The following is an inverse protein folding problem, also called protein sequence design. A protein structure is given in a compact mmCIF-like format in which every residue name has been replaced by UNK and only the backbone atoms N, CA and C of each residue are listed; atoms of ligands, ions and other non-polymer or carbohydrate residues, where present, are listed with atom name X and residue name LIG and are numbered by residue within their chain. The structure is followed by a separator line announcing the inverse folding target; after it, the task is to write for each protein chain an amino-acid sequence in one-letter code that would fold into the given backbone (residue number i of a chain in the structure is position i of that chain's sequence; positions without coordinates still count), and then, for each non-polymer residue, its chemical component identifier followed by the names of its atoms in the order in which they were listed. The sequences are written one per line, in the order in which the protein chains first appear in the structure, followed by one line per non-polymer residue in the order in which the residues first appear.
data_IF_976434947002
#
_entry.id   IF_976434947002
#
_cell.length_a   1.000
_cell.length_b   1.000
_cell.length_c   1.000
_cell.angle_alpha   90.00
_cell.angle_beta   90.00
_cell.angle_gamma   90.00
#
_symmetry.space_group_name_H-M   'P 1'
#
loop_
_entity.id
_entity.type
_entity.pdbx_description
1 polymer ?
#
# COMPACT_ATOMS: atom_id res chain seq x y z
N UNK A 1 18.33 -39.89 -0.84
CA UNK A 1 17.53 -39.39 -0.14
C UNK A 1 17.14 -38.04 0.17
N UNK A 2 15.76 -37.45 -0.06
CA UNK A 2 15.37 -36.24 -0.17
C UNK A 2 15.48 -35.82 1.70
N UNK A 3 15.96 -34.69 2.35
CA UNK A 3 16.64 -34.33 3.41
C UNK A 3 14.64 -34.33 4.27
N UNK A 4 14.79 -34.21 5.84
CA UNK A 4 13.51 -34.07 6.09
C UNK A 4 13.08 -33.06 5.71
N UNK A 5 13.86 -31.73 5.68
CA UNK A 5 13.83 -30.38 5.72
C UNK A 5 13.21 -30.32 4.14
N UNK A 6 13.64 -30.37 3.52
CA UNK A 6 12.91 -30.50 1.92
C UNK A 6 11.52 -30.99 1.78
N UNK A 7 11.47 -32.08 2.37
CA UNK A 7 9.76 -32.77 2.87
C UNK A 7 8.70 -31.83 3.26
N UNK A 8 9.83 -31.54 4.37
CA UNK A 8 8.54 -30.32 5.09
C UNK A 8 8.43 -29.75 3.84
N UNK A 9 9.22 -28.63 3.40
CA UNK A 9 9.05 -27.81 2.74
C UNK A 9 8.09 -27.89 1.58
N UNK A 10 8.45 -28.83 1.45
CA UNK A 10 7.48 -29.49 -0.21
C UNK A 10 5.81 -29.83 0.14
N UNK A 11 6.07 -30.14 1.07
CA UNK A 11 4.70 -31.11 1.38
C UNK A 11 3.84 -29.27 2.24
N UNK A 12 4.63 -28.61 2.77
CA UNK A 12 3.77 -27.26 2.66
C UNK A 12 3.24 -26.47 1.83
N UNK A 13 4.08 -26.45 0.62
CA UNK A 13 3.42 -26.01 -0.42
C UNK A 13 2.70 -26.37 -1.39
N UNK A 14 2.77 -27.83 -1.38
CA UNK A 14 1.04 -29.12 -1.63
C UNK A 14 0.23 -28.79 -0.98
N UNK A 15 0.00 -28.33 0.56
CA UNK A 15 -0.91 -27.46 1.12
C UNK A 15 -1.61 -26.06 0.86
N UNK A 16 -0.46 -25.50 0.26
CA UNK A 16 -0.78 -24.23 -0.15
C UNK A 16 -1.85 -23.81 -1.29
N UNK A 17 -1.08 -24.84 -2.54
CA UNK A 17 -1.69 -25.48 -3.60
C UNK A 17 -3.35 -25.81 -3.35
N UNK A 18 -3.39 -26.70 -2.49
CA UNK A 18 -4.74 -27.65 -2.48
C UNK A 18 -5.44 -26.45 -1.48
N UNK A 19 -5.53 -25.24 -0.60
CA UNK A 19 -6.23 -24.89 -0.24
C UNK A 19 -6.98 -23.67 -1.30
N UNK A 20 -6.19 -23.83 -2.01
CA UNK A 20 -7.13 -22.72 -3.29
C UNK A 20 -8.27 -23.70 -4.07
N UNK A 21 -7.78 -25.23 -4.61
CA UNK A 21 -8.29 -25.61 -5.14
C UNK A 21 -9.80 -26.32 -5.13
N UNK A 22 -10.42 -25.78 -4.18
CA UNK A 22 -11.60 -25.80 -3.46
C UNK A 22 -12.52 -24.32 -3.33
N UNK A 23 -11.80 -22.93 -3.78
CA UNK A 23 -12.30 -21.91 -3.03
C UNK A 23 -12.62 -21.34 -4.09
N UNK A 24 -13.78 -20.30 -4.54
CA UNK A 24 -14.32 -19.38 -5.81
C UNK A 24 -14.12 -18.00 -4.79
N UNK A 25 -12.85 -17.22 -4.85
CA UNK A 25 -13.09 -16.09 -4.33
C UNK A 25 -13.34 -14.69 -5.21
N UNK A 26 -13.89 -13.99 -4.55
CA UNK A 26 -14.21 -12.72 -5.28
C UNK A 26 -13.34 -11.57 -5.23
N UNK A 27 -12.98 -10.89 -6.28
CA UNK A 27 -12.25 -9.86 -6.40
C UNK A 27 -13.35 -8.72 -6.50
N UNK A 28 -12.96 -7.17 -6.14
CA UNK A 28 -13.18 -6.45 -6.75
C UNK A 28 -13.05 -6.07 -7.94
N UNK A 29 -14.61 -6.11 -8.68
CA UNK A 29 -14.56 -5.44 -10.08
C UNK A 29 -14.94 -3.78 -9.63
N UNK A 30 -14.24 -2.95 -10.73
CA UNK A 30 -14.25 -1.51 -9.86
C UNK A 30 -15.60 -0.71 -9.75
N UNK A 31 -16.19 -1.51 -10.22
CA UNK A 31 -17.89 -1.02 -10.86
C UNK A 31 -19.11 -1.23 -10.54
N UNK A 32 -19.01 -0.69 -8.57
CA UNK A 32 -20.20 -0.77 -8.21
C UNK A 32 -20.34 0.56 -7.02
N UNK A 33 -20.13 1.71 -7.41
CA UNK A 33 -19.49 2.65 -6.89
C UNK A 33 -20.56 3.56 -6.47
N UNK A 34 -21.49 3.85 -7.66
CA UNK A 34 -22.45 4.39 -7.30
C UNK A 34 -23.77 3.71 -6.97
N UNK A 35 -24.34 3.22 -7.17
CA UNK A 35 -24.72 2.13 -6.63
C UNK A 35 -25.30 1.35 -5.22
N UNK A 36 -24.26 1.00 -4.46
CA UNK A 36 -24.10 0.45 -3.38
C UNK A 36 -24.02 2.01 -2.60
N UNK A 37 -23.70 3.00 -2.77
CA UNK A 37 -23.96 4.12 -1.87
C UNK A 37 -25.20 5.16 -2.39
N UNK A 38 -25.99 4.84 -3.60
CA UNK A 38 -27.37 5.04 -3.82
C UNK A 38 -28.17 4.39 -2.30
N UNK A 39 -27.93 3.10 -2.42
CA UNK A 39 -28.44 2.26 -1.67
C UNK A 39 -28.33 2.62 -0.07
N UNK A 40 -27.41 3.18 0.41
CA UNK A 40 -27.08 3.61 1.46
C UNK A 40 -27.70 5.23 2.14
N UNK A 41 -27.75 6.32 1.23
CA UNK A 41 -28.30 7.20 0.98
C UNK A 41 -29.87 7.46 1.07
N UNK A 42 -30.45 6.64 0.16
CA UNK A 42 -31.91 5.76 0.31
C UNK A 42 -32.45 5.87 1.37
N UNK A 43 -32.14 5.15 2.55
CA UNK A 43 -32.79 5.49 4.09
C UNK A 43 -32.76 6.76 4.74
N UNK A 44 -31.70 7.48 4.23
CA UNK A 44 -32.15 8.97 5.02
C UNK A 44 -33.04 10.01 4.14
N UNK A 45 -32.49 9.24 2.81
CA UNK A 45 -34.03 10.12 2.10
C UNK A 45 -35.40 9.38 1.77
N UNK A 46 -35.28 8.26 2.44
CA UNK A 46 -36.61 7.75 2.79
C UNK A 46 -37.01 8.40 4.60
N UNK A 47 -36.18 8.91 5.17
CA UNK A 47 -36.41 9.63 6.55
C UNK A 47 -36.87 10.50 6.32
N UNK A 48 -36.90 11.56 5.47
CA UNK A 48 -36.54 13.04 4.91
C UNK A 48 -38.19 12.40 4.18
N UNK A 49 -38.88 12.10 3.57
CA UNK A 49 -39.52 11.50 2.85
C UNK A 49 -40.87 11.31 3.75
N UNK A 50 -40.30 10.21 4.94
CA UNK A 50 -41.16 9.76 6.00
C UNK A 50 -41.43 11.00 7.25
N UNK A 51 -40.95 11.68 7.37
CA UNK A 51 -41.07 12.65 7.85
C UNK A 51 -41.84 13.89 7.23
N UNK A 52 -42.24 14.23 5.92
CA UNK A 52 -42.43 15.26 5.29
C UNK A 52 -43.87 14.86 4.81
N UNK A 53 -44.24 13.23 4.89
CA UNK A 53 -45.35 12.63 4.75
C UNK A 53 -46.35 12.74 5.67
N UNK A 54 -45.48 12.45 7.27
CA UNK A 54 -45.92 12.67 8.52
C UNK A 54 -46.35 13.82 9.06
N UNK A 55 -45.82 14.95 8.73
CA UNK A 55 -46.19 16.13 9.08
C UNK A 55 -47.64 16.26 8.16
N UNK A 56 -47.87 15.98 6.74
CA UNK A 56 -48.76 15.94 5.71
C UNK A 56 -49.31 15.63 6.28
N UNK A 57 -49.83 13.86 6.53
CA UNK A 57 -50.72 13.41 6.81
C UNK A 57 -51.39 13.98 8.03
N UNK A 58 -50.55 14.44 8.97
CA UNK A 58 -51.39 14.38 10.38
C UNK A 58 -52.16 15.68 10.12
N UNK A 59 -51.87 16.63 9.18
CA UNK A 59 -52.33 18.04 9.09
C UNK A 59 -53.50 17.16 7.91
N UNK A 60 -53.93 16.15 7.26
CA UNK A 60 -54.59 15.89 6.40
C UNK A 60 -55.74 15.29 7.47
N UNK A 61 -54.92 13.93 8.52
CA UNK A 61 -55.67 13.58 9.56
C UNK A 61 -56.74 14.73 10.50
N UNK A 62 -56.20 15.54 10.60
CA UNK A 62 -57.03 16.95 11.25
C UNK A 62 -57.94 17.48 10.74
N UNK A 63 -58.14 17.23 9.15
CA UNK A 63 -58.97 17.69 8.12
C UNK A 63 -60.14 16.96 7.66
N UNK A 64 -60.09 15.66 7.60
CA UNK A 64 -60.75 14.44 6.82
C UNK A 64 -61.33 12.80 7.12
N UNK A 65 -60.47 12.62 8.68
CA UNK A 65 -61.13 11.74 8.96
C UNK A 65 -61.25 10.52 8.43
N UNK A 66 -60.22 9.89 7.53
CA UNK A 66 -60.33 8.70 6.62
C UNK A 66 -59.49 7.43 6.67
N UNK A 67 -59.63 6.47 6.87
CA UNK A 67 -58.99 5.09 6.82
C UNK A 67 -58.01 4.83 6.51
N UNK A 68 -57.26 4.12 7.50
CA UNK A 68 -55.20 4.22 7.22
C UNK A 68 -54.86 3.13 6.77
N UNK A 69 -55.45 1.54 6.35
CA UNK A 69 -55.29 0.59 5.75
C UNK A 69 -54.40 0.29 4.68
N UNK A 70 -54.90 1.37 3.57
CA UNK A 70 -54.32 0.83 2.57
C UNK A 70 -52.51 1.65 2.07
N UNK A 71 -52.11 2.25 3.23
CA UNK A 71 -51.10 3.10 3.02
C UNK A 71 -50.47 2.51 3.65
N UNK A 72 -50.35 1.48 4.71
CA UNK A 72 -49.51 1.02 5.52
C UNK A 72 -48.90 -0.22 4.75
N UNK A 73 -49.83 -0.51 3.97
CA UNK A 73 -49.52 -2.12 3.40
C UNK A 73 -48.31 -1.58 2.38
N UNK A 74 -48.60 -0.63 1.31
CA UNK A 74 -48.01 -0.02 0.64
C UNK A 74 -46.29 0.34 1.25
N UNK A 75 -46.46 0.59 2.49
CA UNK A 75 -45.44 1.20 2.73
C UNK A 75 -44.20 -0.48 3.44
N UNK A 76 -44.84 -1.27 3.89
CA UNK A 76 -44.33 -2.15 4.17
C UNK A 76 -43.83 -3.33 3.21
N UNK A 77 -44.60 -3.19 2.05
CA UNK A 77 -44.32 -3.85 0.68
C UNK A 77 -43.30 -3.29 0.02
N UNK A 78 -43.11 -1.67 0.00
CA UNK A 78 -41.60 -0.94 -0.45
C UNK A 78 -40.43 -1.22 0.89
N UNK A 79 -40.66 -1.77 2.15
CA UNK A 79 -39.85 -2.17 2.74
C UNK A 79 -38.74 -2.91 2.85
N UNK A 80 -39.67 -4.19 2.68
CA UNK A 80 -39.54 -5.67 2.39
C UNK A 80 -38.35 -5.71 0.91
N UNK A 81 -38.76 -5.00 -0.27
CA UNK A 81 -37.84 -5.13 -1.23
C UNK A 81 -36.77 -4.15 -1.54
N UNK A 82 -36.70 -2.71 -0.16
CA UNK A 82 -35.64 -2.71 -0.09
C UNK A 82 -34.66 -3.54 0.80
N UNK A 83 -35.30 -4.21 1.32
CA UNK A 83 -34.08 -5.05 2.23
C UNK A 83 -33.73 -6.15 1.10
N UNK A 84 -34.45 -6.55 0.79
CA UNK A 84 -34.00 -7.57 -0.43
C UNK A 84 -32.58 -6.96 -1.25
N UNK A 85 -32.97 -5.78 -1.93
CA UNK A 85 -32.12 -5.05 -2.87
C UNK A 85 -30.50 -4.79 -1.98
N UNK A 86 -30.55 -4.72 -0.42
CA UNK A 86 -29.67 -4.44 -0.03
C UNK A 86 -29.00 -5.73 0.42
N UNK A 87 -29.40 -6.33 0.62
CA UNK A 87 -29.41 -8.08 0.81
C UNK A 87 -28.22 -8.14 -0.54
N UNK A 88 -29.19 -8.62 -1.44
CA UNK A 88 -28.71 -8.53 -3.05
C UNK A 88 -27.10 -8.12 -3.06
N UNK A 89 -26.85 -7.09 -2.62
CA UNK A 89 -25.85 -5.95 -2.57
C UNK A 89 -25.18 -5.98 -1.51
N UNK A 90 -25.30 -6.50 -0.33
CA UNK A 90 -24.32 -6.83 0.53
C UNK A 90 -22.66 -7.31 -0.01
N UNK A 91 -21.85 -6.47 0.72
CA UNK A 91 -20.35 -7.38 0.09
C UNK A 91 -20.32 -8.29 0.79
N UNK A 92 -20.10 -9.31 -0.17
CA UNK A 92 -19.47 -10.60 0.23
C UNK A 92 -18.11 -10.17 0.70
N UNK A 93 -17.72 -11.68 1.41
CA UNK A 93 -16.27 -11.86 2.42
C UNK A 93 -15.25 -11.23 1.46
N UNK A 94 -14.84 -10.60 2.02
CA UNK A 94 -12.88 -10.23 1.23
C UNK A 94 -12.39 -11.33 1.55
N UNK A 95 -11.49 -11.12 0.17
CA UNK A 95 -10.45 -12.67 0.44
C UNK A 95 -9.46 -12.48 1.35
N UNK A 96 -8.61 -13.17 2.33
CA UNK A 96 -8.35 -13.42 3.46
C UNK A 96 -7.44 -14.73 3.24
N UNK A 97 -5.95 -14.98 3.93
CA UNK A 97 -5.47 -15.87 3.26
C UNK A 97 -5.67 -16.58 4.38
N UNK A 98 -5.36 -17.71 4.18
CA UNK A 98 -5.37 -18.83 5.92
C UNK A 98 -4.42 -18.59 6.51
N UNK A 99 -5.30 -18.04 8.03
CA UNK A 99 -4.33 -17.35 8.27
C UNK A 99 -2.96 -18.39 9.51
N UNK A 100 -3.10 -19.59 9.69
CA UNK A 100 -2.67 -21.21 10.17
C UNK A 100 -1.52 -20.86 8.42
N UNK A 101 -1.70 -21.42 7.65
CA UNK A 101 -0.45 -21.29 6.67
C UNK A 101 -0.06 -19.73 6.23
N UNK A 102 -0.14 -19.23 6.49
CA UNK A 102 0.32 -17.43 6.55
C UNK A 102 1.33 -18.04 8.01
N UNK A 103 0.84 -18.33 8.62
CA UNK A 103 1.83 -18.04 9.78
C UNK A 103 3.07 -18.93 9.94
N UNK A 104 2.93 -20.16 9.41
CA UNK A 104 3.62 -21.24 9.44
C UNK A 104 4.94 -21.08 8.37
N UNK A 105 4.13 -20.47 7.54
CA UNK A 105 4.88 -19.94 6.12
C UNK A 105 6.04 -19.00 6.95
N UNK A 106 5.66 -17.60 7.38
CA UNK A 106 6.34 -16.36 7.92
C UNK A 106 7.26 -16.86 9.10
N UNK A 107 6.65 -18.31 9.90
CA UNK A 107 7.66 -18.67 10.74
C UNK A 107 8.42 -19.45 11.03
N UNK A 108 8.25 -20.64 10.21
CA UNK A 108 9.07 -21.53 9.92
C UNK A 108 9.88 -22.08 8.17
N UNK A 109 8.76 -21.31 6.92
CA UNK A 109 9.21 -22.05 6.13
C UNK A 109 10.05 -21.05 5.46
N UNK A 110 10.08 -19.82 5.29
CA UNK A 110 10.24 -18.55 5.01
C UNK A 110 11.83 -18.48 5.50
N UNK A 111 12.25 -18.38 6.72
CA UNK A 111 13.26 -18.55 7.61
C UNK A 111 13.97 -18.97 7.02
N UNK A 112 13.65 -20.64 6.53
CA UNK A 112 14.29 -22.00 6.37
C UNK A 112 15.05 -21.39 4.70
N UNK A 113 13.90 -21.03 4.19
CA UNK A 113 14.66 -20.86 2.68
C UNK A 113 15.32 -19.64 2.07
N UNK A 114 15.46 -18.48 3.41
CA UNK A 114 15.98 -17.31 3.48
C UNK A 114 17.54 -17.79 3.54
N UNK A 115 17.71 -18.55 4.91
CA UNK A 115 18.98 -19.20 5.30
C UNK A 115 19.64 -20.11 4.34
N UNK A 116 18.49 -21.15 3.35
CA UNK A 116 19.16 -21.22 2.17
C UNK A 116 20.26 -20.74 1.14
N UNK A 117 19.67 -19.60 1.06
CA UNK A 117 20.13 -18.34 -0.07
C UNK A 117 21.03 -17.44 0.99
N UNK A 118 21.00 -17.38 1.70
CA UNK A 118 21.73 -16.47 2.69
C UNK A 118 21.88 -17.04 4.30
N UNK A 119 22.49 -17.60 4.46
CA UNK A 119 23.60 -18.15 5.99
C UNK A 119 23.53 -17.23 6.45
N UNK A 120 23.55 -15.84 6.76
CA UNK A 120 24.52 -14.35 7.52
C UNK A 120 22.64 -13.52 7.50
N UNK A 121 21.89 -13.94 6.92
CA UNK A 121 20.73 -13.14 7.22
C UNK A 121 19.34 -13.43 7.87
N UNK A 122 19.03 -12.65 8.95
CA UNK A 122 17.77 -12.94 9.54
C UNK A 122 16.31 -12.24 8.80
N UNK A 123 15.47 -13.27 8.54
CA UNK A 123 13.89 -12.55 8.20
C UNK A 123 13.67 -12.08 9.47
N UNK A 124 12.82 -10.81 9.46
CA UNK A 124 11.74 -10.59 10.37
C UNK A 124 10.35 -10.07 9.63
N UNK A 125 8.84 -10.71 10.36
CA UNK A 125 8.11 -11.16 9.93
C UNK A 125 7.04 -9.82 10.49
N UNK A 126 7.73 -8.89 11.38
CA UNK A 126 7.01 -7.55 11.83
C UNK A 126 7.56 -6.80 12.37
N UNK A 127 8.55 -6.13 11.02
CA UNK A 127 9.37 -5.27 10.67
C UNK A 127 8.52 -3.76 11.30
N UNK A 128 9.00 -3.02 12.11
CA UNK A 128 8.43 -1.96 12.67
C UNK A 128 9.23 -0.58 12.01
N UNK A 129 9.26 -0.28 10.66
CA UNK A 129 9.44 0.77 10.34
C UNK A 129 10.45 1.79 11.23
N UNK A 130 11.13 2.27 11.69
CA UNK A 130 11.56 3.25 12.21
C UNK A 130 11.70 4.66 11.58
N UNK A 131 10.51 5.53 11.62
CA UNK A 131 10.06 6.24 10.72
C UNK A 131 10.53 7.44 11.04
N UNK A 132 11.42 8.13 12.42
CA UNK A 132 12.38 8.65 12.58
C UNK A 132 13.44 8.90 11.75
N UNK A 133 14.25 7.87 11.82
CA UNK A 133 14.98 7.84 10.94
C UNK A 133 14.84 7.88 9.10
N UNK A 134 13.45 7.39 9.12
CA UNK A 134 13.65 7.68 7.39
C UNK A 134 13.22 8.94 7.15
N UNK A 135 12.55 9.76 8.45
CA UNK A 135 12.19 11.21 8.37
C UNK A 135 13.51 11.89 8.09
N UNK A 136 14.34 11.27 8.82
CA UNK A 136 16.18 12.21 9.29
C UNK A 136 16.96 12.26 7.80
N UNK A 137 16.71 11.10 7.17
CA UNK A 137 17.10 10.70 6.31
C UNK A 137 16.16 11.48 4.50
N UNK A 138 15.39 12.16 5.44
CA UNK A 138 14.86 13.13 4.23
C UNK A 138 14.37 12.87 2.55
N UNK A 139 14.48 11.13 2.79
CA UNK A 139 14.16 10.28 1.25
C UNK A 139 12.72 10.87 0.62
N UNK A 140 11.65 10.55 2.01
CA UNK A 140 10.37 10.46 0.83
C UNK A 140 9.79 12.39 1.50
N UNK A 141 8.85 12.63 0.31
CA UNK A 141 8.53 14.05 0.64
C UNK A 141 7.47 14.80 1.59
N UNK A 142 7.70 15.49 1.96
CA UNK A 142 6.82 16.08 2.95
C UNK A 142 5.61 15.93 2.74
N UNK A 143 5.11 16.11 1.45
CA UNK A 143 3.70 14.90 0.95
C UNK A 143 3.29 13.71 1.61
N UNK A 144 4.16 12.90 1.55
CA UNK A 144 4.66 11.71 2.08
C UNK A 144 4.04 11.67 3.18
N UNK A 145 4.70 12.52 4.19
CA UNK A 145 4.34 12.68 5.98
C UNK A 145 3.23 12.99 6.23
N UNK A 146 2.36 13.65 5.49
CA UNK A 146 1.37 14.49 6.00
C UNK A 146 0.25 13.58 7.14
N UNK A 147 0.09 14.04 8.02
CA UNK A 147 -0.80 13.30 9.43
C UNK A 147 -1.73 12.09 9.30
N UNK A 148 -2.12 12.02 7.46
CA UNK A 148 -3.51 10.88 7.25
C UNK A 148 -2.26 9.79 6.34
N UNK A 149 -1.21 9.82 6.68
CA UNK A 149 -0.28 8.91 5.48
C UNK A 149 0.13 8.10 7.03
N UNK A 150 -0.09 7.21 6.59
CA UNK A 150 0.95 5.36 7.16
C UNK A 150 1.63 4.99 6.77
N UNK A 151 3.11 4.73 7.27
CA UNK A 151 4.35 3.33 6.78
C UNK A 151 4.13 2.57 7.33
N UNK A 152 4.17 1.51 6.94
CA UNK A 152 3.81 0.06 7.48
C UNK A 152 5.12 -0.68 6.86
N UNK A 153 5.86 -1.60 8.01
CA UNK A 153 6.77 -2.16 7.29
C UNK A 153 6.00 -3.23 7.42
N UNK A 154 5.93 -4.34 6.70
CA UNK A 154 5.36 -6.00 6.64
C UNK A 154 6.69 -6.41 7.41
N UNK A 155 7.36 -7.24 6.18
CA UNK A 155 8.95 -8.40 6.21
C UNK A 155 9.89 -7.16 5.91
N UNK A 156 10.80 -8.02 6.57
CA UNK A 156 12.71 -7.04 6.87
C UNK A 156 13.77 -7.92 6.39
N UNK A 157 14.22 -8.21 5.34
CA UNK A 157 15.66 -8.81 5.71
C UNK A 157 16.84 -8.23 6.12
N UNK A 158 17.57 -8.64 7.52
CA UNK A 158 18.30 -7.59 7.96
C UNK A 158 19.90 -8.82 8.12
N UNK A 159 20.97 -8.13 7.94
CA UNK A 159 22.07 -8.78 8.54
C UNK A 159 23.16 -7.82 7.10
N UNK A 160 24.67 -8.81 7.25
CA UNK A 160 25.44 -8.23 6.97
C UNK A 160 26.16 -9.25 5.63
N UNK A 161 26.34 -8.79 4.20
CA UNK A 161 26.70 -9.45 3.50
C UNK A 161 27.74 -9.18 2.66
N UNK A 162 28.85 -9.98 2.37
CA UNK A 162 29.84 -9.14 1.91
C UNK A 162 30.44 -7.92 2.39
N UNK A 163 30.51 -8.07 3.62
CA UNK A 163 30.69 -6.46 4.38
C UNK A 163 29.80 -5.85 4.46
N UNK A 164 28.81 -5.56 3.45
CA UNK A 164 27.86 -4.82 3.88
C UNK A 164 26.73 -4.84 5.06
N UNK A 165 26.23 -4.04 5.88
CA UNK A 165 25.49 -4.13 6.81
C UNK A 165 24.43 -3.51 5.85
N UNK A 166 22.59 -4.08 5.84
CA UNK A 166 21.69 -3.96 4.87
C UNK A 166 21.01 -4.19 5.67
N UNK A 167 19.49 -3.44 5.67
CA UNK A 167 18.30 -4.08 5.34
C UNK A 167 16.86 -3.27 4.59
N UNK A 168 16.67 -4.25 4.53
CA UNK A 168 15.71 -4.74 2.62
C UNK A 168 13.65 -4.83 3.75
N UNK A 169 13.07 -4.06 3.81
CA UNK A 169 12.08 -4.02 4.23
C UNK A 169 10.83 -3.87 2.65
N UNK A 170 9.73 -4.51 3.16
CA UNK A 170 8.18 -4.56 2.54
C UNK A 170 8.01 -3.16 3.13
N UNK A 171 7.18 -2.05 2.62
CA UNK A 171 6.80 -0.82 2.80
C UNK A 171 5.75 -0.83 2.48
N UNK A 172 4.84 -0.79 2.92
CA UNK A 172 3.32 -0.15 2.72
C UNK A 172 2.60 1.27 3.21
N UNK A 173 2.69 1.93 2.42
CA UNK A 173 2.05 3.59 2.44
C UNK A 173 0.55 3.60 2.44
N UNK A 174 -0.10 3.88 3.48
CA UNK A 174 -1.53 4.52 3.45
C UNK A 174 -1.86 5.21 3.48
N UNK A 175 -2.99 6.13 2.43
CA UNK A 175 -3.76 7.27 3.05
C UNK A 175 -4.93 7.25 3.22
N UNK A 176 -5.33 8.12 4.21
CA UNK A 176 -6.57 7.51 4.61
C UNK A 176 -7.53 8.92 3.46
N UNK A 177 -8.69 7.99 2.87
CA UNK A 177 -9.71 9.01 1.94
C UNK A 177 -10.44 8.91 2.43
N UNK A 178 -12.12 9.67 2.13
CA UNK A 178 -13.04 9.71 2.28
C UNK A 178 -13.60 8.55 1.67
N UNK A 179 -14.00 7.74 1.97
CA UNK A 179 -15.03 6.31 1.81
C UNK A 179 -15.76 6.98 0.77
N UNK A 180 -16.63 5.98 -0.64
CA UNK A 180 -17.41 6.01 -0.81
C UNK A 180 -19.08 6.52 0.09
N UNK A 181 -19.51 6.20 0.76
CA UNK A 181 -20.14 6.98 2.27
C UNK A 181 -20.05 8.01 2.45
N UNK A 182 -18.80 8.23 3.21
CA UNK A 182 -17.89 9.52 3.23
C UNK A 182 -18.42 10.52 2.75
N UNK A 183 -17.91 10.35 1.17
CA UNK A 183 -18.14 11.70 0.10
C UNK A 183 -19.85 12.11 -0.21
N UNK A 184 -20.97 11.11 0.03
CA UNK A 184 -22.18 11.08 0.11
C UNK A 184 -22.73 11.96 1.20
N UNK A 185 -21.91 11.71 2.22
CA UNK A 185 -22.64 11.97 3.62
C UNK A 185 -22.07 13.46 3.47
N UNK A 186 -20.63 13.70 3.11
CA UNK A 186 -20.67 15.04 2.70
C UNK A 186 -21.38 16.04 2.03
N UNK A 187 -21.61 15.52 1.04
CA UNK A 187 -22.98 16.31 0.10
C UNK A 187 -24.07 16.37 0.70
N UNK A 188 -24.77 15.57 1.19
CA UNK A 188 -26.23 16.06 2.24
C UNK A 188 -25.73 16.43 3.19
N UNK A 189 -24.53 16.36 3.75
CA UNK A 189 -24.47 17.78 4.54
C UNK A 189 -24.28 19.26 4.24
N UNK A 190 -24.11 19.21 3.27
CA UNK A 190 -23.60 20.70 2.12
C UNK A 190 -24.73 20.55 1.47
N UNK A 191 -25.60 19.68 1.76
CA UNK A 191 -27.41 20.51 1.01
C UNK A 191 -28.07 20.79 2.29
N UNK A 192 -27.94 20.27 3.12
CA UNK A 192 -28.74 20.73 4.54
C UNK A 192 -28.13 21.67 5.36
N UNK A 193 -26.94 21.80 5.21
CA UNK A 193 -26.50 23.60 5.40
C UNK A 193 -27.08 24.60 4.96
N UNK A 194 -27.38 24.14 3.64
CA UNK A 194 -28.62 25.21 2.87
C UNK A 194 -29.60 25.45 3.24
N UNK A 195 -30.52 24.45 3.94
CA UNK A 195 -31.85 24.26 4.60
C UNK A 195 -31.81 25.28 5.56
N UNK A 196 -31.30 24.57 6.39
CA UNK A 196 -31.36 25.02 8.01
C UNK A 196 -29.96 25.05 8.32
N UNK A 197 -29.44 26.13 9.64
CA UNK A 197 -28.31 26.02 10.17
C UNK A 197 -28.80 25.03 11.63
N UNK A 198 -30.07 24.84 12.24
CA UNK A 198 -29.99 24.03 13.15
C UNK A 198 -30.23 22.48 12.91
N UNK A 199 -30.34 22.14 12.15
CA UNK A 199 -30.49 20.58 11.45
C UNK A 199 -28.84 20.33 11.23
N UNK A 200 -27.78 21.48 10.91
CA UNK A 200 -26.79 21.14 10.52
C UNK A 200 -26.21 20.88 11.69
N UNK A 201 -26.24 21.26 13.01
CA UNK A 201 -25.82 20.82 14.23
C UNK A 201 -25.93 19.30 14.74
N UNK A 202 -27.52 19.23 14.80
CA UNK A 202 -27.75 17.88 15.04
C UNK A 202 -26.97 17.10 14.11
N UNK A 203 -26.93 17.12 13.01
CA UNK A 203 -26.27 16.58 12.00
C UNK A 203 -25.02 16.40 12.36
N UNK A 204 -23.86 16.97 12.55
CA UNK A 204 -22.99 17.50 13.06
C UNK A 204 -22.21 16.68 14.11
N UNK A 205 -23.38 16.47 15.46
CA UNK A 205 -23.57 15.90 16.65
C UNK A 205 -23.51 14.32 16.64
N UNK A 206 -24.44 13.90 15.53
CA UNK A 206 -24.43 12.05 14.79
C UNK A 206 -23.30 12.33 14.10
N UNK A 207 -22.39 13.20 13.39
CA UNK A 207 -21.40 12.60 12.65
C UNK A 207 -19.95 12.59 13.69
N UNK A 208 -20.11 12.82 14.48
CA UNK A 208 -19.38 12.90 15.67
C UNK A 208 -19.46 11.38 16.68
N UNK A 209 -20.46 11.43 16.78
CA UNK A 209 -21.05 9.84 17.26
C UNK A 209 -20.85 8.84 16.54
N UNK A 210 -20.67 8.63 15.38
CA UNK A 210 -20.33 7.61 14.45
C UNK A 210 -18.93 7.84 14.19
N UNK A 211 -17.96 8.91 14.56
CA UNK A 211 -16.49 8.81 14.57
C UNK A 211 -15.93 8.79 12.80
N UNK A 212 -14.80 9.85 12.63
CA UNK A 212 -14.23 9.85 11.29
C UNK A 212 -13.91 8.37 10.96
N UNK A 213 -13.88 7.38 12.04
CA UNK A 213 -13.24 6.22 10.96
C UNK A 213 -14.62 4.73 10.24
N UNK A 214 -15.68 5.95 10.02
CA UNK A 214 -16.77 5.59 9.61
C UNK A 214 -16.90 5.87 8.13
N UNK A 215 -16.57 7.13 8.02
CA UNK A 215 -16.46 7.86 6.82
C UNK A 215 -15.37 8.06 6.02
N UNK A 216 -14.09 7.33 6.44
CA UNK A 216 -12.64 7.41 5.85
C UNK A 216 -12.66 6.06 5.58
N UNK A 217 -11.74 5.98 4.46
CA UNK A 217 -11.18 4.48 4.44
C UNK A 217 -9.75 4.77 4.07
N UNK A 218 -8.86 3.58 4.95
CA UNK A 218 -7.45 3.61 4.65
C UNK A 218 -7.51 2.76 2.55
N UNK A 219 -6.90 3.91 2.05
CA UNK A 219 -6.41 3.55 0.74
C UNK A 219 -4.79 3.50 0.67
N UNK A 220 -4.45 2.31 0.15
CA UNK A 220 -2.82 2.07 0.22
C UNK A 220 -2.51 2.64 -1.34
N UNK A 221 -1.52 3.61 -1.27
CA UNK A 221 -1.03 4.65 -2.00
C UNK A 221 0.61 4.27 -2.27
N UNK A 222 1.05 3.75 -1.66
CA UNK A 222 2.38 2.81 -2.38
C UNK A 222 2.41 1.65 -2.02
N UNK A 223 3.79 0.90 -2.33
CA UNK A 223 4.35 -0.38 -2.08
C UNK A 223 5.35 -0.57 -2.81
N UNK A 224 6.24 -1.07 -1.60
CA UNK A 224 7.50 -1.34 -2.40
C UNK A 224 8.93 -2.10 -1.70
N UNK A 225 9.50 -2.87 -1.72
CA UNK A 225 11.07 -3.04 -1.50
C UNK A 225 11.45 -1.70 -0.82
N UNK A 226 11.86 -1.25 0.70
CA UNK A 226 13.14 -0.53 0.94
C UNK A 226 14.26 -1.39 1.10
N UNK A 227 14.97 -0.73 0.68
CA UNK A 227 16.86 -0.62 0.79
C UNK A 227 17.15 0.30 1.96
N UNK A 228 17.74 -0.06 2.81
CA UNK A 228 18.88 0.87 3.56
C UNK A 228 19.84 -0.14 3.38
N UNK A 229 21.86 0.32 3.36
CA UNK A 229 22.79 -0.20 3.14
C UNK A 229 23.60 0.66 3.85
N UNK A 230 24.85 0.21 4.63
CA UNK A 230 26.16 1.08 4.96
C UNK A 230 26.83 1.53 2.85
N UNK A 231 26.95 2.09 2.65
CA UNK A 231 27.61 2.43 1.27
C UNK A 231 28.78 2.50 0.89
N UNK A 232 29.36 2.39 2.22
CA UNK A 232 31.02 2.53 2.35
C UNK A 232 31.94 3.19 1.23
N UNK A 233 31.50 4.32 0.81
CA UNK A 233 32.03 5.44 0.47
C UNK A 233 32.01 6.20 1.47
N UNK A 234 33.25 7.46 1.83
CA UNK A 234 33.01 8.71 3.05
C UNK A 234 32.91 9.85 1.86
N UNK A 235 31.44 10.07 2.16
CA UNK A 235 31.57 11.39 2.00
C UNK A 235 30.20 12.40 2.47
N UNK A 236 30.14 13.54 2.89
CA UNK A 236 28.94 14.23 3.40
C UNK A 236 28.04 15.30 2.57
N UNK A 237 26.94 15.00 2.78
CA UNK A 237 26.19 15.41 1.83
C UNK A 237 25.01 14.48 1.34
N UNK A 238 24.21 15.05 0.33
CA UNK A 238 22.72 14.29 0.03
C UNK A 238 23.00 14.30 -1.82
N UNK A 239 23.05 13.39 -2.27
CA UNK A 239 22.66 12.76 -3.60
C UNK A 239 20.95 12.33 -3.88
N UNK A 240 20.16 12.84 -4.51
CA UNK A 240 19.17 11.89 -4.82
C UNK A 240 18.88 11.91 -6.16
N UNK A 241 18.62 10.57 -6.88
CA UNK A 241 17.70 9.82 -7.99
C UNK A 241 16.43 9.78 -8.00
N UNK A 242 15.87 9.82 -8.57
CA UNK A 242 14.53 10.25 -8.67
C UNK A 242 14.46 9.79 -10.18
N UNK A 243 12.94 8.99 -10.56
CA UNK A 243 12.30 8.78 -11.75
C UNK A 243 11.52 9.97 -12.30
N UNK A 244 11.93 10.58 -13.65
CA UNK A 244 11.29 11.19 -15.02
C UNK A 244 10.02 10.99 -15.04
N UNK A 245 9.61 9.57 -14.84
CA UNK A 245 8.17 9.22 -14.94
C UNK A 245 7.40 9.44 -14.29
N UNK A 246 6.04 10.23 -14.72
CA UNK A 246 5.30 10.63 -13.91
C UNK A 246 4.57 9.32 -13.02
N UNK A 247 4.76 8.90 -12.00
CA UNK A 247 4.22 7.88 -11.37
C UNK A 247 4.65 8.00 -9.77
N UNK A 248 4.16 7.38 -9.02
CA UNK A 248 3.98 7.16 -7.55
C UNK A 248 5.35 7.82 -7.28
N UNK A 249 6.11 7.21 -7.69
CA UNK A 249 7.40 7.19 -6.95
C UNK A 249 8.17 8.98 -7.31
N UNK A 250 8.00 9.19 -8.28
CA UNK A 250 8.07 10.63 -8.48
C UNK A 250 7.31 11.70 -7.49
N UNK A 251 6.64 11.24 -6.98
CA UNK A 251 5.44 11.58 -6.26
C UNK A 251 6.08 11.86 -4.93
N UNK A 252 6.34 10.86 -4.45
CA UNK A 252 6.66 10.32 -3.09
C UNK A 252 8.31 10.69 -3.00
N UNK A 253 8.99 10.85 -3.67
CA UNK A 253 10.51 11.31 -3.46
C UNK A 253 10.45 12.70 -4.20
N UNK A 254 10.75 13.76 -3.09
CA UNK A 254 10.77 15.39 -3.84
C UNK A 254 12.35 15.44 -3.34
N UNK A 255 13.39 16.45 -4.57
CA UNK A 255 14.16 16.63 -4.20
C UNK A 255 13.91 18.06 -2.98
N UNK A 256 14.89 18.08 -2.06
CA UNK A 256 15.25 19.10 -1.34
C UNK A 256 15.27 20.61 -1.93
N UNK A 257 15.23 21.68 -1.08
CA UNK A 257 15.59 22.96 -1.87
C UNK A 257 16.93 23.30 -2.21
N UNK A 258 18.10 22.33 -0.77
CA UNK A 258 19.58 22.88 -0.99
C UNK A 258 20.03 21.89 -1.77
N UNK A 259 19.42 20.76 -2.79
CA UNK A 259 20.17 20.17 -3.53
C UNK A 259 19.78 21.04 -5.32
N UNK A 260 21.25 20.83 -5.76
CA UNK A 260 20.74 21.39 -7.21
C UNK A 260 21.10 20.34 -7.99
N UNK A 261 20.19 20.21 -9.00
CA UNK A 261 20.37 18.84 -10.44
C UNK A 261 21.73 19.40 -11.42
N UNK A 262 21.57 18.10 -11.21
CA UNK A 262 22.89 17.67 -11.84
C UNK A 262 23.01 16.66 -13.25
N UNK A 263 23.89 16.93 -14.40
CA UNK A 263 23.61 16.05 -15.64
C UNK A 263 24.71 15.44 -15.13
N UNK A 264 24.48 13.89 -15.35
CA UNK A 264 25.09 13.15 -15.74
C UNK A 264 25.78 12.59 -17.19
N UNK A 265 27.32 12.25 -17.25
CA UNK A 265 27.84 11.51 -18.71
C UNK A 265 26.36 10.55 -19.17
N UNK A 266 26.31 9.77 -18.57
CA UNK A 266 25.87 8.81 -18.91
C UNK A 266 23.91 9.22 -19.71
N UNK A 267 23.60 9.36 -21.01
CA UNK A 267 22.70 9.61 -21.24
C UNK A 267 21.20 8.85 -21.32
N UNK A 268 21.61 7.69 -21.18
CA UNK A 268 20.24 6.57 -20.79
C UNK A 268 19.81 6.99 -19.59
N UNK A 269 20.67 7.15 -18.47
CA UNK A 269 20.37 7.74 -17.55
C UNK A 269 19.63 8.77 -17.38
N UNK A 270 20.19 9.62 -17.57
CA UNK A 270 19.55 11.24 -17.96
C UNK A 270 18.05 11.17 -18.74
N UNK A 271 17.83 10.01 -19.37
CA UNK A 271 16.77 10.38 -19.91
C UNK A 271 15.85 9.70 -18.87
N UNK A 272 16.16 8.74 -18.52
CA UNK A 272 14.96 8.12 -17.10
C UNK A 272 14.68 8.56 -15.80
N UNK A 273 15.90 9.32 -15.28
CA UNK A 273 16.13 9.88 -14.35
C UNK A 273 16.51 11.38 -14.38
N UNK A 274 16.30 11.67 -12.98
CA UNK A 274 16.95 13.35 -12.71
C UNK A 274 17.66 13.17 -11.38
N UNK A 275 18.35 13.85 -11.60
CA UNK A 275 19.45 13.83 -10.30
C UNK A 275 19.96 15.02 -9.77
N UNK A 276 19.76 14.71 -8.84
CA UNK A 276 20.16 15.80 -7.71
C UNK A 276 20.74 15.70 -6.80
N UNK A 277 22.08 17.03 -6.10
CA UNK A 277 23.22 16.78 -5.44
C UNK A 277 23.44 18.04 -4.70
N UNK A 278 24.26 17.98 -3.65
CA UNK A 278 24.62 19.25 -2.61
C UNK A 278 25.39 19.95 -3.32
N UNK A 279 26.25 18.97 -4.12
CA UNK A 279 27.15 19.34 -4.83
C UNK A 279 27.47 18.95 -6.20
N UNK A 280 27.74 19.31 -7.51
CA UNK A 280 28.15 18.97 -8.70
C UNK A 280 29.30 17.35 -8.07
N UNK A 281 30.54 18.04 -7.64
CA UNK A 281 31.81 17.24 -7.64
C UNK A 281 30.77 16.44 -6.03
N UNK A 282 30.48 16.28 -5.33
CA UNK A 282 30.12 15.21 -5.11
C UNK A 282 28.70 14.06 -5.68
N UNK A 283 28.04 14.55 -6.53
CA UNK A 283 27.16 13.86 -7.56
C UNK A 283 28.40 12.96 -8.04
N UNK A 284 29.05 13.27 -9.44
CA UNK A 284 30.14 12.35 -9.55
C UNK A 284 31.02 11.74 -8.98
N UNK A 285 31.26 12.03 -7.99
CA UNK A 285 32.35 11.29 -7.11
C UNK A 285 30.99 10.13 -6.69
N UNK A 286 30.05 10.22 -6.07
CA UNK A 286 29.20 8.98 -5.26
C UNK A 286 28.57 8.28 -6.32
N UNK A 287 28.32 8.49 -7.47
CA UNK A 287 27.44 8.35 -8.89
C UNK A 287 28.91 8.00 -9.83
N UNK A 288 29.52 6.86 -9.28
CA UNK A 288 30.89 6.77 -10.27
C UNK A 288 29.99 5.92 -11.38
N UNK A 289 30.54 5.61 -13.03
CA UNK A 289 30.18 5.21 -13.67
C UNK A 289 29.41 3.72 -13.35
N UNK A 290 30.77 2.81 -12.37
CA UNK A 290 30.01 1.75 -12.07
C UNK A 290 28.72 1.46 -11.05
N UNK A 291 28.40 2.67 -10.10
CA UNK A 291 27.24 2.50 -9.77
C UNK A 291 26.16 3.29 -10.48
N UNK A 292 25.99 3.87 -11.79
CA UNK A 292 25.21 4.02 -12.70
C UNK A 292 25.07 2.94 -13.59
N UNK A 293 25.56 2.35 -13.98
CA UNK A 293 25.75 0.57 -14.82
C UNK A 293 24.61 -0.40 -13.76
N UNK A 294 25.32 0.03 -11.96
CA UNK A 294 24.47 -0.79 -11.27
C UNK A 294 23.25 -0.50 -11.18
N UNK A 295 22.77 0.83 -11.01
CA UNK A 295 21.76 1.28 -11.17
C UNK A 295 20.76 0.41 -12.61
N UNK A 296 21.41 0.88 -13.89
CA UNK A 296 20.53 0.93 -14.84
C UNK A 296 20.69 -1.30 -15.04
N UNK A 297 21.67 -2.30 -14.27
CA UNK A 297 21.58 -3.43 -14.41
C UNK A 297 20.48 -4.08 -13.69
N UNK A 298 19.82 -3.28 -12.42
CA UNK A 298 19.09 -3.59 -11.42
C UNK A 298 17.42 -3.03 -12.37
N UNK A 299 17.79 -1.63 -12.52
CA UNK A 299 16.29 -1.47 -13.19
C UNK A 299 15.68 -1.99 -14.09
N UNK A 300 16.92 -2.61 -15.28
CA UNK A 300 16.84 -4.00 -16.31
C UNK A 300 16.12 -5.20 -15.83
N UNK A 301 16.42 -5.40 -14.80
CA UNK A 301 16.04 -7.08 -14.19
C UNK A 301 14.75 -6.80 -13.46
N UNK A 302 14.26 -5.79 -12.68
CA UNK A 302 13.20 -5.68 -11.87
C UNK A 302 12.23 -5.20 -12.68
N UNK A 303 12.93 -4.53 -13.72
CA UNK A 303 12.06 -4.19 -14.85
C UNK A 303 10.84 -2.53 -14.06
N UNK A 304 11.37 -2.20 -13.47
CA UNK A 304 10.93 -1.28 -12.45
C UNK A 304 12.12 0.03 -12.69
N UNK A 305 11.51 1.33 -12.42
CA UNK A 305 11.70 2.40 -12.10
C UNK A 305 12.73 2.61 -10.59
N UNK A 306 13.58 2.82 -10.11
CA UNK A 306 13.91 3.21 -8.29
C UNK A 306 13.81 4.72 -8.08
N UNK A 307 13.85 4.80 -6.86
CA UNK A 307 14.44 5.87 -6.51
C UNK A 307 15.22 5.48 -5.30
N UNK A 308 16.67 6.80 -5.29
CA UNK A 308 17.64 6.10 -4.66
C UNK A 308 17.95 7.80 -4.13
N UNK A 309 18.85 7.35 -2.49
CA UNK A 309 19.42 8.49 -1.82
C UNK A 309 20.61 8.14 -1.75
N UNK A 310 21.54 8.82 -1.28
CA UNK A 310 22.86 8.46 -0.85
C UNK A 310 22.82 9.72 0.02
N UNK A 311 23.30 9.52 1.53
CA UNK A 311 23.11 10.49 2.80
C UNK A 311 24.20 10.28 3.34
N UNK A 312 25.10 10.82 3.20
CA UNK A 312 26.75 10.50 4.55
C UNK A 312 27.15 9.33 4.21
N UNK A 313 27.45 9.10 3.50
CA UNK A 313 27.96 7.26 3.68
C UNK A 313 27.49 6.29 3.40
N UNK A 314 25.33 6.46 3.49
CA UNK A 314 24.50 5.19 3.50
C UNK A 314 23.95 5.67 2.33
N UNK A 315 23.44 4.25 1.64
CA UNK A 315 22.29 4.32 0.95
C UNK A 315 20.69 4.26 1.06
N UNK A 316 20.01 4.71 0.68
CA UNK A 316 18.26 4.30 0.65
C UNK A 316 17.97 4.28 -0.72
N UNK A 317 17.23 3.12 -0.57
CA UNK A 317 16.64 2.99 -2.44
C UNK A 317 15.26 2.20 -1.93
N UNK A 318 14.18 2.62 -2.66
CA UNK A 318 13.02 2.21 -2.97
C UNK A 318 12.93 1.89 -4.11
N UNK A 319 11.77 0.33 -4.29
CA UNK A 319 11.61 -0.01 -5.55
C UNK A 319 10.20 -0.78 -5.47
N UNK A 320 8.68 0.27 -6.68
CA UNK A 320 7.66 -0.35 -6.31
C UNK A 320 7.78 -1.56 -7.00
N UNK A 321 7.15 -2.72 -6.05
CA UNK A 321 6.44 -3.97 -6.54
C UNK A 321 4.81 -4.28 -7.49
N UNK A 322 4.72 -4.68 -7.78
CA UNK A 322 3.12 -5.19 -8.28
C UNK A 322 2.74 -5.81 -7.25
N UNK A 323 3.70 -6.73 -7.23
CA UNK A 323 2.81 -8.25 -5.49
C UNK A 323 3.94 -7.73 -4.32
N UNK A 324 3.08 -8.31 -3.65
CA UNK A 324 3.58 -8.14 -1.95
C UNK A 324 4.67 -9.75 -2.14
N UNK A 325 5.51 -9.43 -2.47
CA UNK A 325 7.05 -10.28 -1.69
C UNK A 325 6.74 -11.10 -0.31
N UNK A 326 6.87 -12.65 -0.36
CA UNK A 326 7.23 -13.20 1.02
C UNK A 326 5.81 -13.44 1.05
N UNK A 327 4.90 -13.49 0.19
CA UNK A 327 3.77 -14.22 0.69
C UNK A 327 3.15 -15.69 0.10
N UNK A 328 2.44 -16.39 0.93
CA UNK A 328 1.94 -17.58 0.09
C UNK A 328 1.10 -17.52 -1.40
N UNK A 329 0.36 -16.55 -1.27
CA UNK A 329 -0.14 -16.09 -2.26
C UNK A 329 -0.22 -14.37 -3.49
N UNK A 330 -0.16 -14.96 -4.35
CA UNK A 330 -0.28 -13.68 -5.21
C UNK A 330 -1.70 -13.45 -6.11
N UNK A 331 -1.59 -11.93 -5.81
CA UNK A 331 -2.84 -11.30 -6.14
C UNK A 331 -2.76 -10.47 -7.74
N UNK A 332 -3.39 -11.08 -8.84
CA UNK A 332 -2.78 -10.17 -10.05
C UNK A 332 -4.45 -10.19 -10.94
N UNK A 333 -4.60 -8.88 -10.98
CA UNK A 333 -5.86 -8.91 -12.18
C UNK A 333 -7.27 -9.85 -11.29
N UNK A 334 -7.17 -9.69 -10.18
CA UNK A 334 -8.13 -10.22 -9.86
C UNK A 334 -8.44 -11.55 -9.72
N UNK A 335 -7.27 -12.67 -10.02
CA UNK A 335 -6.94 -13.72 -9.96
C UNK A 335 -5.82 -14.10 -8.68
N UNK A 336 -6.56 -14.69 -7.86
CA UNK A 336 -5.63 -15.33 -6.46
C UNK A 336 -4.95 -16.71 -6.98
N UNK A 337 -3.10 -16.84 -6.80
CA UNK A 337 -2.50 -17.89 -7.23
C UNK A 337 -1.92 -18.16 -5.99
N UNK A 338 -1.29 -19.95 -5.85
CA UNK A 338 -0.17 -20.22 -5.11
C UNK A 338 0.77 -19.91 -5.25
N UNK A 339 1.47 -19.33 -4.24
CA UNK A 339 3.11 -18.96 -4.86
C UNK A 339 3.98 -20.25 -4.55
N UNK A 340 4.69 -21.25 -5.52
CA UNK A 340 5.59 -21.98 -5.07
C UNK A 340 6.86 -21.79 -4.27
N UNK A 341 7.57 -23.17 -3.76
CA UNK A 341 8.66 -22.97 -3.70
C UNK A 341 9.37 -21.63 -4.74
N UNK A 342 9.75 -21.92 -5.71
CA UNK A 342 10.26 -21.69 -6.70
C UNK A 342 10.28 -19.86 -6.99
N UNK A 343 8.80 -19.83 -6.82
CA UNK A 343 8.91 -17.88 -6.75
C UNK A 343 9.25 -17.49 -5.39
N UNK A 344 9.28 -18.01 -3.98
CA UNK A 344 9.81 -17.30 -3.40
C UNK A 344 11.54 -17.63 -3.16
N UNK A 345 12.23 -18.43 -3.76
CA UNK A 345 13.43 -18.58 -4.12
C UNK A 345 14.13 -17.44 -5.19
N UNK A 346 12.57 -17.01 -6.09
CA UNK A 346 13.31 -16.37 -6.91
C UNK A 346 13.18 -14.82 -6.15
N UNK A 347 12.04 -14.35 -5.44
CA UNK A 347 12.37 -13.06 -4.65
C UNK A 347 13.62 -13.55 -4.15
N UNK A 348 13.91 -13.96 -3.26
CA UNK A 348 14.99 -14.16 -2.24
C UNK A 348 16.12 -13.67 -3.65
N UNK A 349 16.59 -14.80 -4.33
CA UNK A 349 17.61 -14.65 -5.00
C UNK A 349 17.74 -13.00 -5.55
N UNK A 350 16.02 -12.21 -6.38
CA UNK A 350 16.36 -11.01 -6.82
C UNK A 350 16.79 -9.71 -5.40
N UNK A 351 16.42 -9.48 -4.47
CA UNK A 351 17.20 -9.42 -3.33
C UNK A 351 18.69 -9.41 -3.50
N UNK A 352 19.11 -10.46 -4.03
CA UNK A 352 20.57 -11.48 -3.70
C UNK A 352 21.51 -10.63 -4.74
N UNK A 353 20.42 -10.33 -5.65
CA UNK A 353 21.14 -9.87 -7.08
C UNK A 353 21.45 -8.16 -7.06
N UNK A 354 19.95 -7.86 -6.22
CA UNK A 354 20.29 -6.23 -5.80
C UNK A 354 21.79 -5.91 -5.16
N UNK A 355 21.52 -6.72 -3.95
CA UNK A 355 22.61 -6.28 -3.16
C UNK A 355 23.78 -6.70 -3.93
N UNK A 356 24.19 -8.07 -4.27
CA UNK A 356 25.33 -8.19 -5.09
C UNK A 356 25.98 -7.34 -6.21
N UNK A 357 24.55 -6.54 -6.68
CA UNK A 357 25.24 -5.55 -7.53
C UNK A 357 25.70 -3.97 -7.25
N UNK A 358 24.82 -3.83 -6.04
CA UNK A 358 25.28 -2.52 -5.53
C UNK A 358 26.54 -2.84 -5.04
N UNK A 359 27.24 -3.78 -4.55
CA UNK A 359 28.46 -4.32 -3.31
C UNK A 359 29.72 -4.17 -3.92
N UNK A 360 29.46 -5.18 -5.06
CA UNK A 360 30.48 -5.60 -6.08
C UNK A 360 31.37 -4.50 -6.97
N UNK A 361 29.90 -3.55 -6.44
CA UNK A 361 30.96 -1.93 -7.48
C UNK A 361 31.19 -0.63 -6.38
N UNK A 362 31.64 -0.97 -4.96
CA UNK A 362 31.66 -0.14 -3.92
C UNK A 362 33.00 -0.36 -3.58
N UNK A 363 33.17 -1.75 -4.12
CA UNK A 363 34.78 -2.38 -3.07
C UNK A 363 36.16 -1.65 -4.32
N UNK A 364 36.03 -1.07 -4.91
CA UNK A 364 36.88 -0.50 -5.45
C UNK A 364 37.32 0.60 -4.81
N UNK A 365 36.10 1.44 -3.84
CA UNK A 365 36.64 2.97 -3.16
C UNK A 365 36.38 3.16 -1.58
N UNK A 366 37.01 1.58 -0.74
CA UNK A 366 36.14 1.33 0.29
C UNK A 366 37.15 2.43 1.10
N UNK A 367 36.63 2.62 2.26
CA UNK A 367 37.29 3.57 3.45
C UNK A 367 38.34 2.80 3.73
N UNK A 368 39.70 3.77 3.64
CA UNK A 368 41.07 2.79 4.47
C UNK A 368 40.34 2.83 5.63
#
# INVERSE_FOLDING_TARGET
MESQEELRVRYFFERVEKSLKNKTYTFKTKQYGCITSIIAILPLLLILIVVVTSILSGITLLLFSISIVPTTILKYGVYLFLIALVIRHFPRRKYKPDPALQEEFKTDILPRLTKSVYPTISYQEKYKTNNAELKAANFFSKDFWQEEGRLSGEDALKGRYKNVDFELAELTHYIEVLSQRGWFISILLGLFIIISETFADVLFGILDTIGGNALSKSKQNFRGLFLYADFHKDFKGEILLRTRRKSILEKITAPNTHLEKITLENGSVNKKYEVYATSKQLGYYALSPTIIEAIEKITKELKADISLKLKDGKLYMIIPLEHNFFEIYKVKNNIIKANTKKDILWELQSVKYLIETLNLETRIWSKI
#
